data_IF_328619131836
#
_entry.id   IF_328619131836
#
_cell.length_a   1.000
_cell.length_b   1.000
_cell.length_c   1.000
_cell.angle_alpha   90.00
_cell.angle_beta   90.00
_cell.angle_gamma   90.00
#
_symmetry.space_group_name_H-M   'P 1'
#
loop_
_entity.id
_entity.type
_entity.pdbx_description
1 polymer ?
#
# COMPACT_ATOMS: atom_id res chain seq x y z
N UNK A 1 -14.14 -41.51 -58.49
CA UNK A 1 -13.08 -40.84 -57.66
C UNK A 1 -13.87 -39.32 -56.90
N UNK A 2 -14.33 -39.93 -55.44
CA UNK A 2 -14.40 -38.71 -54.58
C UNK A 2 -13.63 -38.62 -53.65
N UNK A 3 -12.88 -37.22 -53.95
CA UNK A 3 -11.94 -36.26 -53.17
C UNK A 3 -12.74 -36.35 -52.18
N UNK A 4 -12.17 -36.50 -50.49
CA UNK A 4 -12.73 -35.93 -49.57
C UNK A 4 -11.66 -34.87 -49.00
N UNK A 5 -13.04 -33.65 -49.08
CA UNK A 5 -11.56 -32.69 -48.69
C UNK A 5 -12.32 -32.40 -47.08
N UNK A 6 -10.72 -32.87 -46.22
CA UNK A 6 -10.80 -32.44 -44.81
C UNK A 6 -10.23 -31.42 -44.17
N UNK A 7 -11.55 -30.41 -43.35
CA UNK A 7 -11.69 -29.65 -43.30
C UNK A 7 -10.73 -29.61 -41.91
N UNK A 8 -9.70 -29.04 -41.32
CA UNK A 8 -8.74 -29.10 -40.47
C UNK A 8 -8.96 -27.69 -39.51
N UNK A 9 -9.98 -27.72 -38.49
CA UNK A 9 -10.59 -26.38 -38.21
C UNK A 9 -8.73 -26.25 -36.45
N UNK A 10 -8.38 -25.39 -36.88
CA UNK A 10 -7.48 -24.86 -35.88
C UNK A 10 -8.01 -23.79 -35.06
N UNK A 11 -8.24 -24.83 -33.68
CA UNK A 11 -8.90 -24.05 -32.92
C UNK A 11 -7.66 -22.97 -31.91
N UNK A 12 -7.67 -21.61 -32.08
CA UNK A 12 -7.04 -21.00 -31.53
C UNK A 12 -7.30 -20.84 -30.00
N UNK A 13 -6.20 -21.34 -29.53
CA UNK A 13 -6.20 -21.50 -27.82
C UNK A 13 -5.82 -20.09 -27.59
N UNK A 14 -6.54 -18.62 -27.21
CA UNK A 14 -6.34 -17.15 -26.57
C UNK A 14 -6.00 -17.89 -25.33
N UNK A 15 -4.35 -17.81 -24.92
CA UNK A 15 -3.68 -18.01 -23.49
C UNK A 15 -3.95 -16.35 -22.93
N UNK A 16 -5.39 -16.21 -22.12
CA UNK A 16 -5.20 -14.95 -21.68
C UNK A 16 -4.37 -15.24 -20.16
N UNK A 17 -3.10 -14.08 -20.47
CA UNK A 17 -2.55 -14.24 -19.71
C UNK A 17 -2.98 -13.52 -18.59
N UNK A 18 -3.09 -14.03 -17.10
CA UNK A 18 -3.26 -13.53 -15.90
C UNK A 18 -2.15 -12.61 -15.69
N UNK A 19 -2.53 -11.29 -15.55
CA UNK A 19 -1.41 -10.52 -14.91
C UNK A 19 -1.81 -10.65 -13.93
N UNK A 20 -0.98 -11.09 -13.23
CA UNK A 20 -0.74 -11.36 -11.47
C UNK A 20 -0.44 -9.38 -11.35
N UNK A 21 -1.45 -9.21 -10.24
CA UNK A 21 -1.80 -7.39 -10.31
C UNK A 21 -0.19 -7.52 -9.42
N UNK A 22 0.54 -7.00 -10.06
CA UNK A 22 1.72 -6.71 -9.46
C UNK A 22 1.79 -5.42 -8.86
N UNK A 23 0.49 -4.72 -9.14
CA UNK A 23 0.83 -3.13 -8.34
C UNK A 23 -0.17 -3.08 -6.67
N UNK A 24 -0.80 -4.19 -6.28
CA UNK A 24 -1.53 -4.42 -5.55
C UNK A 24 -0.57 -5.42 -4.24
N UNK A 25 -0.52 -4.02 -3.23
CA UNK A 25 0.54 -4.84 -2.01
C UNK A 25 -0.38 -5.14 -1.05
N UNK A 26 -0.44 -6.41 -0.40
CA UNK A 26 -0.85 -6.88 0.74
C UNK A 26 -0.30 -6.17 2.41
N UNK A 27 -0.35 -5.19 2.57
CA UNK A 27 -0.18 -5.32 4.34
C UNK A 27 -0.90 -5.86 5.62
N UNK A 28 -0.57 -6.88 6.18
CA UNK A 28 -1.13 -7.14 7.57
C UNK A 28 -0.31 -6.24 9.41
N UNK A 29 -1.02 -5.94 9.76
CA UNK A 29 -0.96 -4.81 10.78
C UNK A 29 -2.02 -6.23 12.22
N UNK A 30 -1.20 -6.21 13.42
CA UNK A 30 -1.96 -6.75 14.29
C UNK A 30 -1.63 -5.62 15.94
N UNK A 31 -2.35 -6.13 16.62
CA UNK A 31 -2.42 -5.84 17.71
C UNK A 31 -0.63 -5.54 18.77
N UNK A 32 0.37 -5.95 17.92
CA UNK A 32 1.80 -5.85 17.91
C UNK A 32 2.79 -4.43 17.60
N UNK A 33 2.29 -3.43 16.63
CA UNK A 33 2.55 -2.56 16.13
C UNK A 33 3.50 -2.82 15.14
N UNK A 34 3.18 -3.63 14.32
CA UNK A 34 4.01 -4.24 13.30
C UNK A 34 3.67 -4.19 12.12
N UNK A 35 4.14 -3.62 10.93
CA UNK A 35 3.73 -4.28 9.30
C UNK A 35 4.28 -5.53 8.91
N UNK A 36 3.83 -6.27 8.36
CA UNK A 36 4.27 -7.13 7.69
C UNK A 36 3.50 -7.17 6.40
N UNK A 37 4.78 -7.09 5.20
CA UNK A 37 5.97 -7.17 5.37
C UNK A 37 6.32 -6.21 5.72
N UNK A 38 7.62 -5.51 6.47
CA UNK A 38 8.43 -4.78 6.81
C UNK A 38 9.72 -3.69 5.40
N UNK A 39 9.20 -4.26 4.60
CA UNK A 39 9.64 -3.63 3.13
C UNK A 39 8.53 -3.87 2.05
N UNK A 40 8.52 -2.84 1.29
CA UNK A 40 7.65 -3.05 0.19
C UNK A 40 8.43 -2.43 -1.15
N UNK A 41 8.41 -3.14 -2.00
CA UNK A 41 9.06 -2.59 -3.38
C UNK A 41 7.87 -2.75 -4.15
N UNK A 42 8.29 -1.44 -5.35
CA UNK A 42 7.47 -1.60 -6.48
C UNK A 42 8.58 -0.98 -8.07
N UNK A 43 7.92 -1.68 -9.18
CA UNK A 43 8.56 -1.28 -9.93
C UNK A 43 7.92 -0.06 -10.51
N UNK A 44 8.42 0.92 -11.05
CA UNK A 44 7.52 2.81 -11.37
C UNK A 44 7.54 2.03 -12.94
N UNK A 45 7.62 1.60 -13.93
CA UNK A 45 7.84 1.25 -14.99
C UNK A 45 6.43 0.25 -14.98
N UNK A 46 6.89 -0.63 -14.34
CA UNK A 46 5.45 -1.53 -14.21
C UNK A 46 4.18 -1.05 -13.85
N UNK A 47 4.12 -0.21 -12.64
CA UNK A 47 3.30 0.31 -11.90
C UNK A 47 3.13 1.55 -11.97
N UNK A 48 2.34 2.25 -12.64
CA UNK A 48 2.13 3.49 -12.94
C UNK A 48 1.17 3.75 -11.88
N UNK A 49 0.39 2.98 -11.19
CA UNK A 49 -0.69 2.94 -10.00
C UNK A 49 -0.33 2.11 -8.84
N UNK A 50 -0.68 2.10 -7.97
CA UNK A 50 -0.54 1.59 -6.75
C UNK A 50 -1.60 1.38 -5.90
N UNK A 51 -2.16 0.37 -5.16
CA UNK A 51 -2.93 0.10 -4.38
C UNK A 51 -2.43 -0.68 -3.48
N UNK A 52 -2.22 -0.15 -2.35
CA UNK A 52 -2.02 -0.66 -0.74
C UNK A 52 -3.02 -1.18 -0.48
N UNK A 53 -3.52 -2.25 0.05
CA UNK A 53 -4.15 -3.17 1.11
C UNK A 53 -3.97 -3.30 2.30
N UNK A 54 -4.53 -2.65 3.33
CA UNK A 54 -4.13 -2.52 4.76
C UNK A 54 -4.64 -3.95 5.63
N UNK A 55 -4.77 -4.47 6.26
CA UNK A 55 -5.36 -5.62 7.41
C UNK A 55 -5.16 -5.80 8.53
N UNK A 56 -6.06 -5.48 9.67
CA UNK A 56 -5.72 -5.60 10.85
C UNK A 56 -6.45 -6.73 11.22
N UNK A 57 -5.69 -8.07 11.88
CA UNK A 57 -5.57 -9.10 12.35
C UNK A 57 -5.78 -9.08 14.05
N UNK A 58 -5.86 -8.15 14.71
CA UNK A 58 -5.58 -7.81 15.40
C UNK A 58 -7.05 -8.18 16.69
N UNK A 59 -7.29 -7.76 17.53
CA UNK A 59 -8.68 -7.53 18.41
C UNK A 59 -8.97 -6.36 18.75
N UNK A 60 -7.60 -5.34 19.02
CA UNK A 60 -8.02 -4.09 19.95
C UNK A 60 -9.03 -3.21 19.07
N UNK A 61 -9.65 -2.37 19.42
CA UNK A 61 -10.56 -1.18 19.06
C UNK A 61 -9.46 -0.13 18.33
N UNK A 62 -9.80 0.60 16.93
CA UNK A 62 -9.14 1.24 16.64
C UNK A 62 -8.40 2.72 17.55
N UNK A 63 -9.60 3.29 18.38
CA UNK A 63 -9.07 4.23 19.30
C UNK A 63 -7.96 4.12 20.36
N UNK A 64 -7.64 2.65 20.33
CA UNK A 64 -6.61 1.97 21.78
C UNK A 64 -5.40 1.48 20.54
N UNK A 65 -5.47 0.69 19.50
CA UNK A 65 -4.75 0.25 18.71
C UNK A 65 -4.95 0.28 17.24
N UNK A 66 -5.31 1.98 16.83
CA UNK A 66 -5.61 1.79 15.66
C UNK A 66 -4.17 2.00 14.60
N UNK A 67 -4.25 1.35 13.57
CA UNK A 67 -3.45 1.50 12.61
C UNK A 67 -3.89 1.94 11.04
N UNK A 68 -2.49 2.57 10.57
CA UNK A 68 -3.12 3.27 9.00
C UNK A 68 -1.60 3.01 8.66
N UNK A 69 -1.47 3.11 7.11
CA UNK A 69 -0.27 3.11 6.26
C UNK A 69 -0.29 4.27 5.87
N UNK A 70 1.18 5.07 5.55
CA UNK A 70 0.72 6.38 5.74
C UNK A 70 2.51 6.44 4.88
N UNK A 71 2.58 7.14 3.38
CA UNK A 71 3.44 7.21 2.67
C UNK A 71 4.22 8.46 2.80
N UNK A 72 5.69 8.74 3.15
CA UNK A 72 5.96 9.99 2.84
C UNK A 72 7.52 9.96 2.01
N UNK A 73 8.59 11.08 1.95
CA UNK A 73 9.82 10.96 1.88
C UNK A 73 10.29 10.58 3.39
N UNK A 74 11.49 9.80 3.28
CA UNK A 74 12.39 9.17 4.81
C UNK A 74 12.36 10.87 5.82
N UNK A 75 13.09 11.50 5.16
CA UNK A 75 13.04 12.80 5.48
C UNK A 75 11.88 13.85 6.51
N UNK A 76 10.51 13.38 5.86
CA UNK A 76 9.50 14.30 6.00
C UNK A 76 8.53 13.63 7.28
N UNK A 77 9.02 12.24 7.02
CA UNK A 77 8.19 10.94 7.87
C UNK A 77 7.88 11.24 9.55
N UNK A 78 9.03 11.35 10.21
CA UNK A 78 9.03 12.00 11.05
C UNK A 78 7.78 13.22 11.89
N UNK A 79 8.64 14.45 10.83
CA UNK A 79 7.64 15.44 11.15
C UNK A 79 5.93 15.07 11.33
N UNK A 80 5.87 14.86 9.65
CA UNK A 80 4.27 14.34 9.53
C UNK A 80 3.79 13.34 11.07
N UNK A 81 4.09 12.63 11.05
CA UNK A 81 3.96 11.71 12.19
C UNK A 81 3.58 12.19 13.46
N UNK A 82 4.50 13.38 13.81
CA UNK A 82 4.48 14.03 15.17
C UNK A 82 3.69 15.61 15.13
N UNK A 83 3.03 15.64 13.25
CA UNK A 83 2.37 17.19 13.33
C UNK A 83 1.06 15.86 13.06
N UNK A 84 0.53 15.19 12.65
CA UNK A 84 -0.34 14.30 13.12
C UNK A 84 -0.96 13.75 14.24
N UNK A 85 -0.65 13.96 15.23
CA UNK A 85 -1.11 13.56 16.47
C UNK A 85 -1.75 14.50 17.26
N UNK A 86 -1.62 15.88 16.81
CA UNK A 86 -2.55 16.87 17.70
C UNK A 86 -4.04 16.97 16.37
N UNK A 87 -4.20 16.46 14.95
CA UNK A 87 -5.00 16.45 14.44
C UNK A 87 -6.21 15.26 14.44
N UNK A 88 -5.69 14.56 15.65
CA UNK A 88 -6.20 13.04 15.92
C UNK A 88 -6.94 12.21 15.21
N UNK A 89 -7.95 11.24 16.04
CA UNK A 89 -8.36 9.90 15.31
C UNK A 89 -9.07 10.65 13.71
N UNK A 90 -10.27 11.91 13.90
CA UNK A 90 -11.12 12.19 13.21
C UNK A 90 -10.49 12.23 11.80
N UNK A 91 -9.08 13.17 11.84
CA UNK A 91 -8.32 13.56 10.81
C UNK A 91 -7.15 11.83 10.32
N UNK A 92 -7.69 10.68 11.10
CA UNK A 92 -6.50 10.09 10.56
C UNK A 92 -4.99 9.85 11.17
N UNK A 93 -4.85 10.46 12.49
CA UNK A 93 -3.37 11.21 12.92
C UNK A 93 -2.43 11.89 11.64
N UNK A 94 -3.28 13.05 10.99
CA UNK A 94 -2.78 13.09 9.51
C UNK A 94 -2.95 14.65 9.30
N UNK A 95 -2.08 15.48 9.25
CA UNK A 95 -2.32 17.21 9.26
C UNK A 95 -3.02 17.53 7.90
N UNK A 96 -4.52 17.97 8.08
CA UNK A 96 -5.24 17.94 6.63
C UNK A 96 -4.73 19.12 5.53
N UNK A 97 -4.17 18.00 4.46
CA UNK A 97 -4.14 18.74 3.25
C UNK A 97 -2.30 18.46 3.10
N UNK A 98 -1.54 18.17 4.30
CA UNK A 98 -0.06 18.01 3.91
C UNK A 98 -0.02 17.99 2.73
N UNK A 99 0.73 18.52 2.43
CA UNK A 99 1.61 17.68 0.52
C UNK A 99 2.97 16.95 1.19
N UNK A 100 3.46 16.62 2.23
CA UNK A 100 4.11 15.58 2.31
C UNK A 100 3.55 14.12 2.92
N UNK A 101 2.70 14.16 2.69
CA UNK A 101 1.97 12.82 2.88
C UNK A 101 1.50 12.52 1.42
N UNK A 102 2.22 11.34 1.05
CA UNK A 102 1.91 11.33 -0.15
C UNK A 102 0.53 10.30 -0.84
N UNK A 103 0.62 9.15 0.25
CA UNK A 103 -0.65 8.17 0.19
C UNK A 103 -0.69 8.13 1.50
N UNK A 104 -2.03 7.24 2.23
CA UNK A 104 -2.48 7.33 3.47
C UNK A 104 -3.88 6.31 3.38
N UNK A 105 -3.79 5.56 3.79
CA UNK A 105 -5.12 4.52 4.27
C UNK A 105 -5.77 5.61 5.22
N UNK A 106 -6.95 5.17 5.81
CA UNK A 106 -7.73 5.48 7.04
C UNK A 106 -6.97 4.98 8.10
N UNK A 107 -7.50 4.56 9.66
CA UNK A 107 -6.91 4.34 10.54
C UNK A 107 -8.29 3.32 10.76
N UNK A 108 -7.59 2.19 10.81
CA UNK A 108 -8.45 1.20 11.09
C UNK A 108 -8.58 0.20 12.50
N UNK A 109 -9.24 -0.38 13.09
CA UNK A 109 -8.92 -1.24 14.31
C UNK A 109 -8.96 -2.92 13.76
N UNK A 110 -8.72 -3.88 15.02
CA UNK A 110 -9.02 -5.45 14.83
C UNK A 110 -9.89 -5.85 14.05
N UNK A 111 -9.95 -6.87 13.46
CA UNK A 111 -10.76 -7.18 12.23
C UNK A 111 -11.65 -6.19 11.19
N UNK A 112 -10.67 -5.20 10.97
CA UNK A 112 -11.31 -4.20 9.93
C UNK A 112 -9.86 -4.06 9.09
N UNK A 113 -10.26 -3.84 7.46
CA UNK A 113 -9.62 -3.58 6.40
C UNK A 113 -10.03 -2.03 5.36
N UNK A 114 -8.82 -1.89 4.85
CA UNK A 114 -8.92 -0.02 4.36
C UNK A 114 -7.84 -0.78 3.31
N UNK A 115 -7.80 0.40 2.38
CA UNK A 115 -6.96 0.47 0.97
C UNK A 115 -7.13 2.29 0.37
N UNK A 116 -6.11 2.25 -0.17
CA UNK A 116 -5.22 3.30 -0.86
C UNK A 116 -4.83 3.02 -2.22
N UNK A 117 -4.95 4.18 -3.40
CA UNK A 117 -4.73 3.53 -4.41
C UNK A 117 -3.73 4.99 -5.01
N UNK A 118 -3.07 5.00 -5.60
CA UNK A 118 -2.04 6.61 -5.69
C UNK A 118 -1.30 6.24 -6.97
N UNK A 119 -0.56 7.39 -7.32
CA UNK A 119 -0.31 7.50 -9.05
C UNK A 119 1.57 7.72 -8.59
N UNK A 120 1.57 6.79 -9.44
CA UNK A 120 3.74 6.76 -9.12
C UNK A 120 4.52 7.44 -9.66
N UNK A 121 3.77 8.69 -10.58
CA UNK A 121 4.42 9.49 -11.43
C UNK A 121 5.53 10.05 -10.60
N UNK A 122 5.05 10.25 -9.48
CA UNK A 122 5.65 11.74 -8.40
C UNK A 122 6.51 11.12 -7.74
N UNK A 123 7.15 9.63 -7.64
CA UNK A 123 8.05 9.08 -7.30
C UNK A 123 9.38 9.13 -7.73
N UNK A 124 10.71 8.95 -7.26
CA UNK A 124 11.70 8.44 -8.14
C UNK A 124 12.36 7.83 -7.91
N UNK A 125 12.58 6.47 -9.13
CA UNK A 125 13.39 5.46 -8.57
C UNK A 125 14.72 5.82 -7.80
N UNK A 126 15.01 5.08 -6.44
CA UNK A 126 16.07 4.62 -5.95
C UNK A 126 15.82 6.09 -4.54
N UNK A 127 14.98 6.77 -4.66
CA UNK A 127 14.43 7.67 -3.63
C UNK A 127 13.92 7.05 -2.85
N UNK A 128 14.29 8.01 -1.64
CA UNK A 128 14.89 7.43 -0.55
C UNK A 128 12.93 8.05 0.43
N UNK A 129 12.42 6.69 0.41
CA UNK A 129 10.60 6.91 0.83
C UNK A 129 10.23 5.56 2.33
N UNK A 130 9.89 6.30 3.18
CA UNK A 130 9.49 5.10 4.64
C UNK A 130 7.55 4.96 4.12
N UNK A 131 7.02 4.10 4.59
CA UNK A 131 5.70 4.05 5.31
C UNK A 131 5.72 4.00 6.71
N UNK A 132 4.50 4.26 7.35
CA UNK A 132 4.64 4.33 8.71
C UNK A 132 3.24 4.52 9.37
N UNK A 133 3.30 4.20 10.66
CA UNK A 133 1.85 4.32 11.28
C UNK A 133 1.70 5.96 11.41
N UNK A 134 0.55 6.63 11.60
CA UNK A 134 0.98 7.87 12.66
C UNK A 134 -0.08 8.07 13.30
N UNK A 135 -0.75 6.59 14.41
CA UNK A 135 -1.31 6.61 15.17
C UNK A 135 -0.19 7.00 16.45
N UNK A 136 -0.67 7.87 17.75
CA UNK A 136 0.11 8.31 18.75
C UNK A 136 0.88 7.16 18.90
N UNK A 137 1.98 7.85 19.23
CA UNK A 137 3.68 6.67 19.50
C UNK A 137 4.03 5.70 18.68
N UNK A 138 3.19 5.59 17.70
CA UNK A 138 3.11 3.99 16.80
C UNK A 138 5.05 4.65 15.82
N UNK A 139 4.97 5.61 15.66
CA UNK A 139 6.03 5.91 14.45
C UNK A 139 7.19 5.68 14.94
N UNK A 140 7.38 5.39 16.18
CA UNK A 140 9.25 4.54 16.76
C UNK A 140 9.18 3.63 16.23
N UNK A 141 8.65 2.61 16.16
CA UNK A 141 8.95 1.52 16.02
C UNK A 141 7.96 0.66 15.06
N UNK A 142 6.93 1.63 14.20
CA UNK A 142 5.90 0.73 13.32
C UNK A 142 6.24 1.55 11.65
N UNK A 143 7.08 1.16 11.58
CA UNK A 143 7.52 1.83 10.07
C UNK A 143 8.42 0.99 9.34
N UNK A 144 8.32 1.73 7.84
CA UNK A 144 9.46 0.11 7.17
C UNK A 144 9.78 0.83 6.05
N UNK A 145 10.40 0.51 5.12
CA UNK A 145 11.07 0.87 3.83
C UNK A 145 10.38 0.81 2.07
N UNK A 146 9.83 2.04 1.63
CA UNK A 146 9.63 1.93 0.24
C UNK A 146 9.79 1.76 -0.42
N UNK A 147 10.96 1.08 -1.49
CA UNK A 147 11.86 0.62 -2.34
C UNK A 147 11.18 1.44 -3.76
N UNK A 148 11.62 1.67 -4.31
CA UNK A 148 11.36 2.40 -6.04
C UNK A 148 12.32 2.14 -6.71
N UNK A 149 11.92 1.16 -7.83
CA UNK A 149 12.75 0.65 -8.81
C UNK A 149 12.13 1.42 -10.05
N UNK A 150 13.18 0.96 -11.38
CA UNK A 150 13.01 1.57 -12.59
C UNK A 150 11.90 0.63 -12.97
#
# INVERSE_FOLDING_TARGET
MKINRLFIVACSILTASAFADECVIEVGVADNMNFVPATLEISKTSCPSVTVNLTHSGGLQKSIMGHNWVLSTTADSQAVANAGWGAGLDNQYLPPGDARVIASTDVIGGGESTSVTFDTAGLTAGGDYTFFCSFVGHYAIMKGAFVVTE
#
